data_IF_185476487370
#
_entry.id   IF_185476487370
#
_cell.length_a   1.000
_cell.length_b   1.000
_cell.length_c   1.000
_cell.angle_alpha   90.00
_cell.angle_beta   90.00
_cell.angle_gamma   90.00
#
_symmetry.space_group_name_H-M   'P 1'
#
loop_
_entity.id
_entity.type
_entity.pdbx_description
1 polymer ?
#
# COMPACT_ATOMS: atom_id res chain seq x y z
N UNK A 1 18.41 5.64 -25.06
CA UNK A 1 17.83 4.37 -24.08
C UNK A 1 18.64 4.82 -22.64
N UNK A 2 17.47 5.47 -21.94
CA UNK A 2 18.14 5.30 -20.62
C UNK A 2 17.37 4.07 -19.87
N UNK A 3 18.51 3.25 -19.15
CA UNK A 3 18.04 2.39 -18.58
C UNK A 3 17.83 3.12 -17.21
N UNK A 4 16.69 2.78 -16.57
CA UNK A 4 15.79 3.06 -15.33
C UNK A 4 16.82 3.18 -14.34
N UNK A 5 17.44 3.39 -13.51
CA UNK A 5 17.90 3.37 -12.43
C UNK A 5 16.93 3.16 -11.57
N UNK A 6 16.31 1.27 -11.28
CA UNK A 6 15.34 1.26 -10.56
C UNK A 6 15.89 2.09 -9.04
N UNK A 7 14.38 2.60 -8.73
CA UNK A 7 14.28 2.67 -7.25
C UNK A 7 14.29 1.65 -6.62
N UNK A 8 15.26 1.13 -5.19
CA UNK A 8 14.42 0.41 -4.82
C UNK A 8 12.92 -0.35 -4.29
N UNK A 9 12.41 1.09 -3.89
CA UNK A 9 10.69 0.85 -3.68
C UNK A 9 9.99 0.38 -5.17
N UNK A 10 9.99 0.81 -5.94
CA UNK A 10 9.55 0.31 -7.43
C UNK A 10 10.02 -0.88 -7.87
N UNK A 11 11.24 -1.40 -7.59
CA UNK A 11 11.58 -2.91 -7.76
C UNK A 11 10.59 -4.03 -6.86
N UNK A 12 10.70 -3.04 -5.79
CA UNK A 12 9.56 -3.98 -4.78
C UNK A 12 7.56 -4.03 -4.81
N UNK A 13 8.14 -2.61 -5.26
CA UNK A 13 6.50 -2.56 -5.97
C UNK A 13 6.37 -3.46 -7.15
N UNK A 14 7.40 -3.68 -8.01
CA UNK A 14 7.04 -4.39 -9.28
C UNK A 14 6.97 -5.74 -8.99
N UNK A 15 8.22 -6.39 -7.90
CA UNK A 15 8.14 -7.73 -7.53
C UNK A 15 7.01 -7.50 -7.12
N UNK A 16 6.24 -7.27 -6.03
CA UNK A 16 5.19 -7.71 -5.47
C UNK A 16 3.42 -8.19 -6.82
N UNK A 17 3.45 -7.15 -7.25
CA UNK A 17 2.61 -6.93 -8.44
C UNK A 17 2.33 -8.20 -9.02
N UNK A 18 4.32 -8.64 -9.79
CA UNK A 18 4.50 -9.82 -10.88
C UNK A 18 4.69 -10.97 -9.52
N UNK A 19 4.19 -11.30 -8.35
CA UNK A 19 4.26 -12.25 -7.42
C UNK A 19 2.27 -12.28 -7.40
N UNK A 20 1.68 -11.04 -6.85
CA UNK A 20 0.46 -10.97 -6.66
C UNK A 20 -0.45 -10.37 -7.90
N UNK A 21 -0.51 -10.82 -8.99
CA UNK A 21 -1.04 -10.29 -10.23
C UNK A 21 -2.81 -9.56 -9.65
N UNK A 22 -3.54 -10.35 -8.47
CA UNK A 22 -4.82 -9.48 -8.38
C UNK A 22 -4.46 -8.04 -7.58
N UNK A 23 -3.35 -7.65 -7.55
CA UNK A 23 -3.09 -6.50 -6.28
C UNK A 23 -2.79 -5.60 -7.65
N UNK A 24 -3.33 -4.52 -7.30
CA UNK A 24 -2.84 -3.16 -8.49
C UNK A 24 -1.42 -2.81 -8.34
N UNK A 25 -0.91 -1.66 -9.25
CA UNK A 25 0.27 -0.87 -8.41
C UNK A 25 0.22 -0.25 -7.25
N UNK A 26 -0.73 0.30 -7.34
CA UNK A 26 -1.48 1.41 -5.88
C UNK A 26 -1.16 0.43 -4.37
N UNK A 27 -2.37 -1.31 -4.69
CA UNK A 27 -2.34 -1.66 -3.84
C UNK A 27 -0.80 -2.18 -3.30
N UNK A 28 0.23 -2.61 -3.74
CA UNK A 28 1.71 -3.05 -3.79
C UNK A 28 2.65 -1.53 -2.81
N UNK A 29 2.06 -0.35 -3.82
CA UNK A 29 2.43 0.49 -3.26
C UNK A 29 2.23 1.03 -1.80
N UNK A 30 1.21 0.85 -1.59
CA UNK A 30 0.27 1.13 0.05
C UNK A 30 1.26 0.03 1.09
N UNK A 31 1.29 -1.09 0.55
CA UNK A 31 2.02 -2.33 1.22
C UNK A 31 3.16 -2.05 1.95
N UNK A 32 3.85 -2.20 0.68
CA UNK A 32 5.54 -1.40 0.48
C UNK A 32 5.75 -0.22 1.41
N UNK A 33 4.80 0.77 1.04
CA UNK A 33 5.09 1.68 1.75
C UNK A 33 4.69 1.47 3.23
N UNK A 34 3.93 1.41 3.69
CA UNK A 34 3.42 0.72 5.00
C UNK A 34 4.75 -0.04 5.51
N UNK A 35 4.76 -1.33 5.01
CA UNK A 35 6.44 -1.86 6.36
C UNK A 35 7.31 -1.26 5.80
N UNK A 36 8.21 -0.32 5.28
CA UNK A 36 9.23 0.85 5.45
C UNK A 36 8.95 1.47 6.17
N UNK A 37 7.57 1.84 6.76
CA UNK A 37 7.58 2.86 7.57
C UNK A 37 7.65 4.34 7.15
N UNK A 38 7.31 4.39 5.60
CA UNK A 38 7.15 5.63 4.61
C UNK A 38 6.03 6.87 4.90
N UNK A 39 4.69 5.37 5.46
CA UNK A 39 3.45 6.73 5.70
C UNK A 39 2.44 5.29 6.58
N UNK A 40 1.56 5.80 7.30
CA UNK A 40 0.91 4.85 7.91
C UNK A 40 -0.88 5.76 7.74
N UNK A 41 -1.35 6.47 7.23
CA UNK A 41 -2.12 6.97 6.53
C UNK A 41 -2.99 7.12 5.34
N UNK A 42 -4.01 7.25 5.31
CA UNK A 42 -4.66 7.07 3.69
C UNK A 42 -4.49 8.80 3.29
N UNK A 43 -3.80 9.51 4.10
CA UNK A 43 -3.77 11.00 3.71
C UNK A 43 -2.61 11.23 2.88
N UNK A 44 -1.55 10.42 4.13
CA UNK A 44 -0.37 10.33 3.72
C UNK A 44 0.41 10.43 2.64
N UNK A 45 -0.41 8.71 1.83
CA UNK A 45 -0.36 8.10 1.08
C UNK A 45 -0.58 9.10 -0.04
N UNK A 46 -1.61 9.61 -0.11
CA UNK A 46 -2.62 10.19 -1.23
C UNK A 46 -1.37 11.53 -1.46
N UNK A 47 -0.39 11.95 -0.48
CA UNK A 47 0.05 13.31 -0.59
C UNK A 47 1.31 12.88 -1.20
N UNK A 48 2.24 11.41 -0.65
CA UNK A 48 2.87 10.94 -1.55
C UNK A 48 3.10 10.56 -2.94
N UNK A 49 2.26 9.96 -3.17
CA UNK A 49 1.89 9.20 -4.51
C UNK A 49 1.44 10.23 -5.02
N UNK A 50 0.83 11.54 -5.03
CA UNK A 50 1.06 12.36 -5.67
C UNK A 50 -0.69 11.92 -6.18
N UNK A 51 -1.93 11.73 -5.52
CA UNK A 51 -3.11 11.04 -6.41
C UNK A 51 -4.21 11.91 -5.34
N UNK A 52 -5.56 11.47 -6.08
CA UNK A 52 -6.56 11.78 -5.19
C UNK A 52 -6.66 10.43 -3.90
N UNK A 53 -7.34 11.76 -2.71
CA UNK A 53 -7.50 10.60 -1.48
C UNK A 53 -8.26 9.77 -1.87
N UNK A 54 -9.43 9.70 -2.44
CA UNK A 54 -10.67 8.64 -2.80
C UNK A 54 -9.91 7.55 -3.65
N UNK A 55 -9.34 7.66 -4.39
CA UNK A 55 -8.65 6.33 -5.10
C UNK A 55 -7.47 5.44 -3.72
N UNK A 56 -6.68 6.04 -2.90
CA UNK A 56 -6.08 5.43 -1.75
C UNK A 56 -7.52 4.86 -0.75
N UNK A 57 -8.11 5.82 -0.38
CA UNK A 57 -9.39 4.58 0.51
C UNK A 57 -9.93 3.95 -0.29
N UNK A 58 -10.30 3.69 -1.74
CA UNK A 58 -10.21 2.07 -2.88
C UNK A 58 -9.55 1.53 -2.12
N UNK A 59 -8.21 1.47 -2.58
CA UNK A 59 -7.26 0.53 -2.52
C UNK A 59 -7.43 -0.04 -0.72
N UNK A 60 -7.11 0.57 0.11
CA UNK A 60 -7.70 0.77 1.62
C UNK A 60 -8.65 -0.10 1.87
N UNK A 61 -9.61 0.18 1.11
CA UNK A 61 -10.79 -0.70 1.53
C UNK A 61 -10.77 -2.21 0.60
N UNK A 62 -9.89 -2.31 -0.66
CA UNK A 62 -10.20 -3.42 -1.12
C UNK A 62 -8.54 -4.56 -0.33
N UNK A 63 -7.80 -4.01 -0.19
CA UNK A 63 -6.85 -4.29 1.14
C UNK A 63 -7.23 -5.29 2.33
N UNK A 64 -7.73 -4.18 2.99
CA UNK A 64 -8.72 -4.60 3.89
C UNK A 64 -10.09 -5.71 3.41
N UNK A 65 -10.92 -5.60 2.89
CA UNK A 65 -11.95 -6.24 2.84
C UNK A 65 -11.84 -7.48 2.00
N UNK A 66 -11.57 -7.37 0.34
CA UNK A 66 -10.61 -8.29 -0.05
C UNK A 66 -9.73 -9.28 0.46
N UNK A 67 -8.93 -8.61 0.52
CA UNK A 67 -7.35 -9.17 0.71
C UNK A 67 -6.90 -9.88 1.79
N UNK A 68 -7.92 -8.88 2.83
CA UNK A 68 -7.49 -9.25 4.42
C UNK A 68 -5.99 -8.66 4.66
N UNK A 69 -5.12 -7.72 4.17
CA UNK A 69 -3.79 -7.84 4.06
C UNK A 69 -3.13 -6.74 5.11
N UNK A 70 -4.51 -5.80 5.14
CA UNK A 70 -4.22 -4.23 6.26
C UNK A 70 -5.50 -4.65 6.95
N UNK A 71 -5.43 -4.04 8.57
CA UNK A 71 -6.16 -3.34 9.18
C UNK A 71 -6.18 -2.40 9.60
N UNK A 72 -7.90 -1.24 10.18
CA UNK A 72 -7.71 -0.22 10.06
C UNK A 72 -7.67 0.03 11.51
N UNK A 73 -6.57 0.57 12.08
CA UNK A 73 -6.33 0.50 13.81
C UNK A 73 -6.81 1.75 13.81
N UNK A 74 -7.50 2.65 12.94
CA UNK A 74 -7.88 4.18 13.23
C UNK A 74 -8.68 4.96 12.36
N UNK A 75 -9.91 5.47 12.45
CA UNK A 75 -10.53 5.78 11.54
C UNK A 75 -11.23 7.30 12.20
N UNK A 76 -10.88 8.72 11.14
CA UNK A 76 -11.49 10.09 11.52
C UNK A 76 -12.70 10.15 10.73
N UNK A 77 -13.90 10.05 11.26
CA UNK A 77 -15.05 9.63 10.80
C UNK A 77 -14.92 11.32 9.76
N UNK A 78 -14.99 12.92 10.26
CA UNK A 78 -15.22 13.38 9.78
C UNK A 78 -13.73 13.61 8.25
N UNK A 79 -13.10 13.01 8.15
CA UNK A 79 -12.35 13.31 6.81
C UNK A 79 -11.92 11.74 5.62
N UNK A 80 -12.37 10.71 6.47
CA UNK A 80 -12.33 9.57 6.47
C UNK A 80 -11.12 8.92 6.39
N UNK A 81 -9.90 9.65 6.98
CA UNK A 81 -8.85 9.79 7.01
C UNK A 81 -8.59 8.16 7.62
N UNK A 82 -8.11 7.13 7.65
CA UNK A 82 -7.61 5.77 7.91
C UNK A 82 -6.35 5.82 8.16
N UNK A 83 -5.90 5.13 9.43
CA UNK A 83 -4.52 4.69 9.92
C UNK A 83 -4.34 2.83 9.83
N UNK A 84 -3.54 2.99 8.78
CA UNK A 84 -3.57 1.21 8.39
C UNK A 84 -2.06 0.51 9.09
N UNK A 85 -2.30 -0.84 9.67
CA UNK A 85 -1.66 -1.23 9.94
C UNK A 85 -1.41 -2.77 9.09
N UNK A 86 -0.11 -3.31 8.84
CA UNK A 86 -0.08 -4.79 8.35
C UNK A 86 -0.90 -5.55 9.01
N UNK A 87 -2.02 -6.76 8.39
CA UNK A 87 -1.76 -7.52 9.04
C UNK A 87 -0.90 -8.84 9.46
N UNK A 88 -1.14 -10.18 9.70
CA UNK A 88 -0.02 -11.27 9.95
C UNK A 88 -0.02 -11.49 8.56
N UNK A 89 -1.06 -11.90 8.02
CA UNK A 89 -1.35 -12.23 6.45
C UNK A 89 -0.10 -11.38 5.67
N UNK A 90 -0.26 -9.58 5.76
CA UNK A 90 0.13 -8.83 4.77
C UNK A 90 2.04 -8.59 5.34
N UNK A 91 2.19 -9.09 6.34
CA UNK A 91 3.80 -9.42 6.72
C UNK A 91 3.83 -10.58 6.37
N UNK A 92 3.23 -11.79 6.31
CA UNK A 92 3.67 -13.11 5.84
C UNK A 92 4.06 -12.28 4.05
N UNK A 93 3.06 -12.17 3.48
CA UNK A 93 3.55 -11.89 2.15
C UNK A 93 4.67 -10.99 1.79
N UNK A 94 4.88 -9.67 2.62
CA UNK A 94 6.13 -8.81 2.18
C UNK A 94 7.21 -9.74 2.73
N UNK A 95 7.38 -10.73 3.80
CA UNK A 95 8.74 -11.27 3.82
C UNK A 95 9.67 -12.18 2.97
N UNK A 96 10.55 -11.87 3.23
CA UNK A 96 11.75 -12.31 1.84
C UNK A 96 11.90 -13.79 2.07
N UNK A 97 11.36 -14.26 0.25
CA UNK A 97 11.46 -15.94 0.31
C UNK A 97 12.54 -16.63 0.11
#
# INVERSE_FOLDING_TARGET
>A
MSAAVSDPFMHEVTALVADQPELSPLDAGVLVALVHGVASDTRSFARLFGIAHALVLRAASELEDRFGLVATEHLLAKTQRRRLVLTEVGHLLLSPK
#
